data_IF_957811372827
#
_entry.id   IF_957811372827
#
_cell.length_a   1.000
_cell.length_b   1.000
_cell.length_c   1.000
_cell.angle_alpha   90.00
_cell.angle_beta   90.00
_cell.angle_gamma   90.00
#
_symmetry.space_group_name_H-M   'P 1'
#
loop_
_entity.id
_entity.type
_entity.pdbx_description
1 polymer ?
#
# COMPACT_ATOMS: atom_id res chain seq x y z
N UNK A 1 -2.74 13.14 5.96
CA UNK A 1 -2.33 12.51 5.61
C UNK A 1 -2.46 11.78 4.72
N UNK A 2 -1.41 10.92 3.22
CA UNK A 2 -2.11 10.84 2.39
C UNK A 2 -1.88 9.25 2.31
N UNK A 3 -2.87 8.62 0.94
CA UNK A 3 -2.42 6.54 0.77
C UNK A 3 -2.84 6.33 -0.17
N UNK A 4 -1.57 6.01 -0.77
CA UNK A 4 -1.81 5.57 -2.10
C UNK A 4 -1.91 4.00 -2.27
N UNK A 5 -2.81 3.56 -2.87
CA UNK A 5 -2.96 2.27 -3.27
C UNK A 5 -2.46 2.04 -4.81
N UNK A 6 -1.18 1.12 -4.43
CA UNK A 6 -0.24 1.22 -5.65
C UNK A 6 -0.40 -0.35 -6.43
N UNK A 7 -0.94 -0.31 -7.67
CA UNK A 7 -1.05 -1.28 -8.52
C UNK A 7 -0.75 -1.22 -10.31
N UNK A 8 -0.16 -2.07 -10.28
CA UNK A 8 0.15 -2.58 -11.94
C UNK A 8 -1.03 -2.55 -12.89
N UNK A 9 -2.48 -2.30 -12.24
CA UNK A 9 -3.36 -2.98 -12.97
C UNK A 9 -4.66 -1.73 -12.32
N UNK A 10 -4.42 -0.19 -12.37
CA UNK A 10 -5.11 0.83 -11.41
C UNK A 10 -6.74 0.66 -12.15
N UNK A 11 -7.39 0.21 -12.98
CA UNK A 11 -8.11 -0.29 -13.58
C UNK A 11 -9.10 -1.19 -13.69
N UNK A 12 -8.29 -2.19 -12.93
CA UNK A 12 -8.47 -3.53 -12.68
C UNK A 12 -9.53 -3.43 -11.39
N UNK A 13 -11.07 -4.94 -11.95
CA UNK A 13 -12.24 -4.83 -10.97
C UNK A 13 -11.49 -4.88 -9.50
N UNK A 14 -10.21 -5.62 -9.49
CA UNK A 14 -9.63 -5.98 -8.22
C UNK A 14 -9.16 -4.84 -7.39
N UNK A 15 -8.57 -4.14 -8.05
CA UNK A 15 -8.29 -2.45 -7.86
C UNK A 15 -9.25 -1.54 -7.03
N UNK A 16 -10.38 -1.50 -8.33
CA UNK A 16 -11.68 -0.98 -7.85
C UNK A 16 -12.29 -1.35 -6.64
N UNK A 17 -12.21 -2.65 -6.16
CA UNK A 17 -12.38 -3.08 -5.09
C UNK A 17 -12.26 -2.81 -4.05
N UNK A 18 -10.68 -2.97 -3.93
CA UNK A 18 -10.22 -2.87 -2.75
C UNK A 18 -9.90 -1.28 -2.52
N UNK A 19 -9.90 -0.33 -3.49
CA UNK A 19 -10.47 0.86 -3.47
C UNK A 19 -11.64 1.31 -2.88
N UNK A 20 -12.87 0.49 -3.06
CA UNK A 20 -13.69 0.95 -2.18
C UNK A 20 -13.67 0.53 -0.66
N UNK A 21 -13.21 -0.64 -0.64
CA UNK A 21 -13.18 -0.98 0.66
C UNK A 21 -12.16 -0.23 2.06
N UNK A 22 -11.19 0.45 1.22
CA UNK A 22 -10.36 1.39 1.56
C UNK A 22 -10.88 2.53 2.27
N UNK A 23 -11.92 2.85 1.07
CA UNK A 23 -12.89 4.13 0.87
C UNK A 23 -13.59 4.46 2.12
N UNK A 24 -14.41 2.97 2.41
CA UNK A 24 -15.42 2.62 3.31
C UNK A 24 -14.66 2.49 4.73
N UNK A 25 -13.38 1.88 4.48
CA UNK A 25 -12.45 1.98 6.30
C UNK A 25 -11.82 2.85 6.82
N UNK A 26 -11.45 4.05 5.62
CA UNK A 26 -10.81 5.29 6.20
C UNK A 26 -12.25 6.05 6.41
N UNK A 27 -13.67 6.19 6.27
CA UNK A 27 -13.98 6.87 6.69
C UNK A 27 -14.76 6.97 8.23
N UNK A 28 -14.25 5.89 9.06
CA UNK A 28 -14.38 5.74 10.34
C UNK A 28 -13.69 6.03 11.11
N UNK A 29 -12.29 5.99 10.88
CA UNK A 29 -10.98 6.65 11.54
C UNK A 29 -10.78 7.85 11.41
N UNK A 30 -10.77 9.11 10.27
CA UNK A 30 -10.25 10.02 9.53
C UNK A 30 -8.53 10.07 9.66
N UNK A 31 -7.76 8.41 9.38
CA UNK A 31 -6.56 8.45 9.44
C UNK A 31 -6.07 9.59 8.08
N UNK A 32 -6.78 8.72 6.73
CA UNK A 32 -6.15 9.55 5.75
C UNK A 32 -7.28 10.41 4.98
N UNK A 33 -6.32 11.34 4.93
CA UNK A 33 -7.14 13.01 4.35
C UNK A 33 -7.88 12.02 3.03
N UNK A 34 -6.83 11.67 1.96
CA UNK A 34 -6.93 11.57 0.74
C UNK A 34 -6.47 9.62 -0.06
N UNK A 35 -7.32 8.92 -0.62
CA UNK A 35 -6.73 7.71 -1.26
C UNK A 35 -6.76 7.56 -2.44
N UNK A 36 -5.33 7.82 -3.03
CA UNK A 36 -5.49 7.67 -4.51
C UNK A 36 -4.98 6.35 -4.90
N UNK A 37 -5.18 6.11 -6.18
CA UNK A 37 -4.54 4.53 -6.84
C UNK A 37 -3.66 5.77 -7.69
N UNK A 38 -2.02 4.91 -7.62
CA UNK A 38 -1.06 5.34 -8.27
C UNK A 38 -0.60 4.12 -9.07
N UNK A 39 -0.07 3.89 -10.73
CA UNK A 39 1.00 3.36 -10.82
C UNK A 39 2.67 3.04 -10.28
N UNK A 40 3.08 1.86 -10.38
CA UNK A 40 4.34 1.87 -9.37
C UNK A 40 5.16 3.02 -10.33
N UNK A 41 5.51 2.97 -11.42
CA UNK A 41 6.31 3.62 -12.56
C UNK A 41 5.85 5.05 -12.56
N UNK A 42 5.00 5.36 -12.28
CA UNK A 42 4.90 6.74 -12.44
C UNK A 42 4.39 7.73 -10.92
N UNK A 43 4.45 6.76 -9.79
CA UNK A 43 4.30 6.83 -8.30
C UNK A 43 5.50 7.91 -7.56
N UNK A 44 5.57 8.92 -7.23
CA UNK A 44 6.31 9.59 -6.76
C UNK A 44 5.50 10.14 -4.89
N UNK A 45 5.84 8.93 -4.24
CA UNK A 45 5.24 9.33 -2.79
C UNK A 45 5.68 10.20 -2.24
N UNK A 46 5.41 11.34 -1.57
CA UNK A 46 4.90 12.64 -0.58
C UNK A 46 5.64 12.12 0.88
N UNK A 47 6.79 12.62 1.45
CA UNK A 47 6.62 12.43 3.35
C UNK A 47 5.46 12.50 3.90
N UNK A 48 3.89 12.87 3.55
CA UNK A 48 2.85 12.50 4.32
C UNK A 48 2.47 11.80 4.04
N UNK A 49 2.97 10.41 3.44
CA UNK A 49 2.24 9.39 2.50
C UNK A 49 2.74 7.96 2.97
N UNK A 50 1.67 6.89 3.15
CA UNK A 50 2.10 5.70 2.84
C UNK A 50 1.61 4.86 2.16
N UNK A 51 1.76 3.70 1.59
CA UNK A 51 0.89 2.58 0.93
C UNK A 51 0.58 1.62 0.88
N UNK A 52 -0.35 1.30 0.44
CA UNK A 52 -1.00 -0.38 0.19
C UNK A 52 -0.47 -0.87 -1.17
N UNK A 53 0.58 -2.22 -1.38
CA UNK A 53 0.99 -2.70 -2.72
C UNK A 53 -0.47 -3.44 -2.96
N UNK A 54 -0.30 -3.29 -3.81
CA UNK A 54 -1.42 -4.38 -4.21
C UNK A 54 -0.41 -5.39 -5.64
N UNK A 55 -0.19 -6.91 -4.66
CA UNK A 55 0.66 -7.79 -5.74
C UNK A 55 -0.49 -8.75 -5.92
N UNK A 56 -0.42 -8.64 -7.62
CA UNK A 56 -1.65 -9.77 -8.30
C UNK A 56 -0.34 -10.39 -8.57
N UNK A 57 -1.49 -11.50 -8.63
CA UNK A 57 -0.66 -12.90 -9.53
C UNK A 57 -0.68 -12.45 -10.46
N UNK A 58 0.40 -12.12 -11.24
CA UNK A 58 1.22 -11.56 -12.76
C UNK A 58 2.02 -11.96 -12.86
N UNK A 59 2.57 -12.52 -14.19
CA UNK A 59 4.07 -12.60 -14.69
C UNK A 59 4.89 -11.65 -14.91
N UNK A 60 4.08 -10.22 -14.51
CA UNK A 60 5.13 -9.20 -14.68
C UNK A 60 5.94 -8.80 -13.60
N UNK A 61 7.17 -8.71 -13.95
CA UNK A 61 7.81 -8.65 -12.49
C UNK A 61 7.32 -6.97 -12.30
N UNK A 62 7.68 -6.87 -10.46
CA UNK A 62 7.27 -5.38 -10.09
C UNK A 62 8.13 -4.35 -10.50
N UNK A 63 7.57 -3.30 -11.11
CA UNK A 63 8.80 -2.45 -11.82
C UNK A 63 9.26 -1.61 -10.90
N UNK A 64 10.85 -1.25 -11.45
CA UNK A 64 11.63 -0.76 -10.25
C UNK A 64 11.39 0.94 -9.87
N UNK A 65 11.13 1.15 -8.19
CA UNK A 65 10.62 2.86 -8.52
C UNK A 65 11.37 3.50 -8.97
N UNK A 66 10.92 4.63 -9.71
CA UNK A 66 11.58 5.84 -10.49
C UNK A 66 12.04 6.37 -9.04
N UNK A 67 11.50 7.09 -7.71
CA UNK A 67 11.70 7.51 -7.18
C UNK A 67 13.30 7.89 -5.93
N UNK A 68 13.62 8.01 -5.48
CA UNK A 68 14.23 8.61 -4.48
C UNK A 68 13.88 8.15 -3.03
N UNK A 69 15.00 7.83 -2.26
CA UNK A 69 14.79 8.09 -1.21
C UNK A 69 15.42 8.88 -0.76
N UNK A 70 14.63 10.22 -0.23
CA UNK A 70 15.39 11.11 0.27
C UNK A 70 15.97 11.51 1.42
N UNK A 71 17.18 10.79 1.99
CA UNK A 71 18.01 10.95 3.19
C UNK A 71 16.67 10.69 4.33
N UNK A 72 15.74 10.17 3.83
CA UNK A 72 15.05 9.55 5.10
C UNK A 72 15.70 7.98 5.80
N UNK A 73 15.94 8.13 7.09
CA UNK A 73 16.64 6.89 8.26
C UNK A 73 14.83 5.67 7.87
N UNK A 74 14.10 6.89 7.92
CA UNK A 74 12.74 5.82 7.92
C UNK A 74 11.69 5.46 6.29
N UNK A 75 12.12 4.66 5.87
CA UNK A 75 11.70 4.37 4.02
C UNK A 75 10.04 4.57 4.07
N UNK A 76 9.33 4.49 2.95
CA UNK A 76 7.95 5.04 3.21
C UNK A 76 7.54 3.90 3.83
N UNK A 77 6.16 4.15 4.52
CA UNK A 77 5.39 2.64 5.24
C UNK A 77 4.56 2.11 4.64
N UNK A 78 5.02 1.03 3.91
CA UNK A 78 4.20 0.18 3.23
C UNK A 78 3.58 -1.10 3.64
N UNK A 79 2.06 -1.56 3.28
CA UNK A 79 1.63 -2.73 3.60
C UNK A 79 0.95 -3.47 2.13
N UNK A 80 1.66 -4.34 1.88
CA UNK A 80 0.87 -5.75 1.22
C UNK A 80 0.24 -6.07 1.09
N UNK A 81 -0.85 -6.03 0.11
CA UNK A 81 -2.05 -6.61 -0.34
C UNK A 81 -1.55 -7.89 -1.39
N UNK A 82 -1.69 -8.97 -1.40
CA UNK A 82 -1.26 -10.00 -2.18
C UNK A 82 -2.56 -10.50 -2.20
N UNK A 83 -3.14 -10.70 -3.52
CA UNK A 83 -3.94 -10.84 -4.40
C UNK A 83 -3.78 -12.40 -5.01
N UNK A 84 -4.32 -13.48 -4.15
CA UNK A 84 -3.88 -15.01 -5.09
C UNK A 84 -4.83 -15.02 -6.06
N UNK A 85 -4.65 -15.56 -7.32
CA UNK A 85 -5.94 -16.03 -8.00
C UNK A 85 -5.41 -17.71 -8.10
N UNK A 86 -6.49 -18.79 -7.96
CA UNK A 86 -6.49 -19.87 -7.83
C UNK A 86 -5.02 -20.97 -8.84
N UNK A 87 -3.94 -20.17 -8.61
CA UNK A 87 -2.33 -20.57 -9.80
C UNK A 87 -1.11 -20.12 -8.83
N UNK A 88 -0.68 -21.54 -8.53
CA UNK A 88 0.74 -20.96 -7.48
C UNK A 88 1.81 -20.09 -8.01
N UNK A 89 1.60 -18.68 -8.70
CA UNK A 89 2.31 -18.31 -9.32
C UNK A 89 2.38 -17.31 -7.49
N UNK A 90 3.69 -17.09 -6.99
CA UNK A 90 4.17 -16.36 -6.37
C UNK A 90 3.95 -14.82 -6.64
N UNK A 91 3.01 -13.90 -6.05
CA UNK A 91 2.80 -12.91 -6.51
C UNK A 91 4.14 -11.30 -5.95
N UNK A 92 4.39 -11.09 -7.50
CA UNK A 92 5.48 -10.57 -7.62
C UNK A 92 5.93 -9.27 -6.74
N UNK A 93 6.30 -8.86 -5.86
CA UNK A 93 6.63 -6.97 -5.14
C UNK A 93 7.62 -6.66 -5.41
N UNK A 94 7.59 -5.58 -4.58
CA UNK A 94 9.51 -4.87 -4.74
C UNK A 94 9.96 -5.97 -3.82
N UNK A 95 11.30 -5.56 -3.90
CA UNK A 95 12.70 -5.80 -3.28
C UNK A 95 11.95 -5.81 -1.85
N UNK A 96 11.87 -6.83 -1.05
CA UNK A 96 12.09 -6.48 0.47
C UNK A 96 13.00 -5.56 1.36
N UNK A 97 14.13 -5.54 0.64
CA UNK A 97 15.60 -5.42 1.36
C UNK A 97 15.78 -4.18 1.04
N UNK A 98 14.75 -3.66 -0.22
CA UNK A 98 14.68 -1.98 -0.69
C UNK A 98 14.43 -0.61 0.51
N UNK A 99 15.79 -0.02 0.78
CA UNK A 99 15.69 0.89 2.20
C UNK A 99 14.63 1.74 2.09
N UNK A 100 13.99 2.09 0.78
CA UNK A 100 12.64 2.56 0.17
C UNK A 100 11.80 2.32 0.96
N UNK A 101 11.67 1.29 1.10
CA UNK A 101 10.08 0.89 2.08
C UNK A 101 10.54 0.10 3.08
N UNK A 102 9.47 0.45 3.75
CA UNK A 102 8.89 -0.18 5.24
C UNK A 102 8.03 -0.52 5.21
N UNK A 103 7.86 -1.85 5.17
CA UNK A 103 6.87 -3.43 5.32
C UNK A 103 6.51 -3.23 6.87
N UNK A 104 5.22 -2.89 6.87
CA UNK A 104 4.47 -2.79 8.26
C UNK A 104 4.27 -4.06 8.53
N UNK A 105 3.94 -5.41 7.72
CA UNK A 105 3.52 -7.07 7.78
C UNK A 105 4.21 -7.51 6.96
N UNK A 106 3.94 -8.35 6.70
CA UNK A 106 4.15 -9.91 5.68
C UNK A 106 3.06 -9.53 4.39
N UNK A 107 2.22 -8.74 5.17
CA UNK A 107 1.17 -8.37 3.70
C UNK A 107 -0.61 -9.17 4.38
N UNK A 108 -1.65 -8.61 3.78
CA UNK A 108 -2.75 -9.14 3.91
C UNK A 108 -3.12 -10.38 2.72
N UNK A 109 -3.41 -11.49 2.74
CA UNK A 109 -3.96 -11.62 1.54
C UNK A 109 -5.37 -11.92 1.38
N UNK A 110 -5.47 -11.73 0.03
CA UNK A 110 -6.65 -11.92 -0.43
C UNK A 110 -7.02 -12.69 -1.20
N UNK A 111 -8.25 -13.39 -1.75
CA UNK A 111 -8.87 -14.15 -2.68
C UNK A 111 -9.84 -13.38 -3.46
N UNK A 112 -9.39 -13.45 -5.11
CA UNK A 112 -9.86 -12.64 -5.72
C UNK A 112 -11.69 -12.75 -5.93
N UNK A 113 -11.90 -14.06 -5.69
CA UNK A 113 -13.46 -14.30 -5.74
C UNK A 113 -14.33 -14.19 -4.66
N UNK A 114 -13.65 -13.86 -3.33
CA UNK A 114 -13.79 -13.44 -1.94
C UNK A 114 -14.13 -12.01 -2.30
N UNK A 115 -13.35 -10.67 -3.12
CA UNK A 115 -13.73 -9.55 -3.28
C UNK A 115 -14.55 -9.09 -3.99
N UNK A 116 -15.21 -10.17 -4.47
CA UNK A 116 -16.38 -9.74 -5.21
C UNK A 116 -17.88 -9.97 -4.08
N UNK A 117 -17.73 -11.02 -2.94
CA UNK A 117 -18.52 -10.80 -1.74
C UNK A 117 -18.53 -9.94 -1.26
N UNK A 118 -19.56 -9.10 -0.24
CA UNK A 118 -19.87 -7.87 0.40
C UNK A 118 -19.12 -8.60 1.75
N UNK A 119 -19.28 -9.73 2.44
CA UNK A 119 -19.22 -10.10 3.29
C UNK A 119 -17.56 -10.37 4.03
N UNK A 120 -16.52 -10.60 2.58
CA UNK A 120 -15.15 -10.52 2.76
C UNK A 120 -14.77 -9.15 2.61
N UNK A 121 -15.55 -8.01 1.49
CA UNK A 121 -15.20 -6.79 1.84
C UNK A 121 -15.34 -6.18 3.34
N UNK A 122 -15.93 -6.63 4.09
CA UNK A 122 -16.66 -6.53 5.54
C UNK A 122 -14.59 -6.83 6.31
N UNK A 123 -14.24 -8.05 6.19
CA UNK A 123 -13.23 -8.51 6.37
C UNK A 123 -11.87 -8.11 6.06
N UNK A 124 -12.32 -7.51 4.88
CA UNK A 124 -10.92 -6.76 4.19
C UNK A 124 -11.08 -5.51 5.16
N UNK A 125 -12.00 -4.85 5.05
CA UNK A 125 -12.02 -3.74 5.80
C UNK A 125 -11.91 -3.44 7.16
N UNK A 126 -12.15 -4.35 8.00
CA UNK A 126 -11.78 -4.72 9.66
C UNK A 126 -10.11 -5.16 9.48
N UNK A 127 -9.55 -5.37 8.85
CA UNK A 127 -8.10 -5.72 8.55
C UNK A 127 -7.51 -4.46 8.01
N UNK A 128 -8.02 -4.21 7.33
CA UNK A 128 -7.45 -2.76 6.96
C UNK A 128 -7.29 -1.37 7.64
N UNK A 129 -8.42 -1.36 8.76
CA UNK A 129 -8.46 -0.36 9.96
C UNK A 129 -7.71 -0.61 10.92
N UNK A 130 -7.27 -1.88 11.28
CA UNK A 130 -6.51 -2.49 12.44
C UNK A 130 -5.04 -1.63 11.79
N UNK A 131 -4.65 -1.83 10.51
CA UNK A 131 -3.44 -1.06 9.99
C UNK A 131 -3.35 0.51 9.96
N UNK A 132 -4.43 1.43 9.93
CA UNK A 132 -4.36 2.47 9.69
C UNK A 132 -3.76 3.85 11.01
N UNK A 133 -4.05 2.88 12.26
CA UNK A 133 -3.52 3.37 13.28
C UNK A 133 -1.89 3.35 13.13
N UNK A 134 -0.98 2.20 12.98
CA UNK A 134 0.44 1.92 12.62
C UNK A 134 0.69 2.47 11.06
N UNK A 135 0.03 2.93 10.46
CA UNK A 135 0.77 3.75 9.00
C UNK A 135 0.42 4.89 9.22
N UNK A 136 -0.35 5.64 9.80
CA UNK A 136 -0.85 7.16 10.50
C UNK A 136 0.51 7.37 11.07
N UNK A 137 1.04 6.45 12.87
CA UNK A 137 1.72 6.75 13.62
C UNK A 137 3.55 6.76 12.26
N UNK A 138 3.58 5.57 11.87
CA UNK A 138 4.49 5.51 11.09
C UNK A 138 5.37 6.86 10.25
N UNK A 139 3.84 7.17 9.41
CA UNK A 139 4.40 8.68 8.57
C UNK A 139 4.18 9.54 9.35
N UNK A 140 3.86 10.03 10.48
CA UNK A 140 4.08 10.93 11.75
C UNK A 140 6.01 10.75 12.10
N UNK A 141 6.14 9.41 12.52
CA UNK A 141 7.78 9.37 12.90
C UNK A 141 8.61 9.72 11.38
N UNK A 142 7.94 9.12 9.96
CA UNK A 142 8.91 10.03 9.18
C UNK A 142 9.08 11.38 9.24
N UNK A 143 7.70 12.23 9.12
CA UNK A 143 7.98 13.87 9.32
C UNK A 143 8.48 14.38 10.32
N UNK A 144 9.30 13.76 11.31
CA UNK A 144 9.36 13.98 12.50
C UNK A 144 10.76 14.00 12.77
N UNK A 145 11.72 13.43 11.50
CA UNK A 145 12.75 13.08 11.06
C UNK A 145 13.68 14.33 10.38
N UNK A 146 14.49 14.79 11.33
CA UNK A 146 15.03 16.14 11.21
C UNK A 146 16.00 16.15 9.62
N UNK A 147 15.40 17.16 8.72
CA UNK A 147 16.24 16.97 7.55
C UNK A 147 17.90 17.05 8.09
N UNK A 148 18.75 15.88 7.98
CA UNK A 148 20.30 16.24 8.19
C UNK A 148 20.56 17.41 7.13
N UNK A 149 20.69 18.55 7.48
CA UNK A 149 21.40 19.18 7.11
C UNK A 149 23.11 18.55 7.02
N UNK A 150 23.23 18.17 5.57
CA UNK A 150 24.55 18.46 5.45
C UNK A 150 25.08 19.10 4.85
N UNK A 151 25.87 19.42 5.73
CA UNK A 151 27.03 20.99 5.34
C UNK A 151 27.61 20.05 4.58
#
# INVERSE_FOLDING_TARGET
MNLSLVSQKPSAATTLGVLAALRAASGDGHYFTEIRVAQPDRWQPSKEEAAILLLEDDDAPWPESSWSASGTTLGLPVLPLLVHRQYDCAPQGPDIRDPRFYFVSNGIVLDETELAHPACSLVLQSKLESYFPLLSRLILLRQRQPLTLCG
#
